data_IF_118079479230
#
_entry.id   IF_118079479230
#
_cell.length_a   1.000
_cell.length_b   1.000
_cell.length_c   1.000
_cell.angle_alpha   90.00
_cell.angle_beta   90.00
_cell.angle_gamma   90.00
#
_symmetry.space_group_name_H-M   'P 1'
#
loop_
_entity.id
_entity.type
_entity.pdbx_description
1 polymer ?
#
# COMPACT_ATOMS: atom_id res chain seq x y z
N UNK A 1 18.54 -6.22 13.70
CA UNK A 1 17.21 -6.40 12.75
C UNK A 1 16.83 -7.13 13.57
N UNK A 2 16.13 -8.67 13.66
CA UNK A 2 15.16 -9.25 14.36
C UNK A 2 14.29 -8.52 16.17
N UNK A 3 15.41 -7.96 16.67
CA UNK A 3 14.46 -7.79 17.91
C UNK A 3 13.88 -6.07 17.74
N UNK A 4 14.05 -5.47 16.67
CA UNK A 4 13.41 -4.55 16.36
C UNK A 4 11.73 -4.17 15.76
N UNK A 5 11.92 -5.83 15.16
CA UNK A 5 10.74 -6.46 14.50
C UNK A 5 9.42 -7.18 16.02
N UNK A 6 10.22 -7.37 17.16
CA UNK A 6 9.76 -7.84 18.19
C UNK A 6 8.88 -6.85 19.19
N UNK A 7 9.97 -5.82 19.12
CA UNK A 7 9.35 -4.67 19.52
C UNK A 7 8.34 -3.85 19.54
N UNK A 8 8.47 -3.66 17.99
CA UNK A 8 6.97 -3.13 17.46
C UNK A 8 5.63 -4.11 17.74
N UNK A 9 5.89 -5.54 17.38
CA UNK A 9 4.70 -6.48 17.21
C UNK A 9 4.44 -6.92 18.50
N UNK A 10 5.14 -6.62 19.16
CA UNK A 10 4.98 -7.40 20.91
C UNK A 10 5.17 -6.06 21.67
N UNK A 11 4.33 -5.21 22.09
CA UNK A 11 4.46 -4.36 23.25
C UNK A 11 4.68 -4.69 24.26
N UNK A 12 3.69 -6.08 24.67
CA UNK A 12 4.13 -6.17 26.29
C UNK A 12 5.75 -7.07 26.35
N UNK A 13 6.10 -7.69 25.60
CA UNK A 13 7.53 -8.28 25.36
C UNK A 13 8.34 -7.46 25.52
N UNK A 14 8.46 -5.89 25.06
CA UNK A 14 9.25 -4.92 25.68
C UNK A 14 8.88 -4.36 26.58
N UNK A 15 7.65 -4.49 27.67
CA UNK A 15 7.19 -4.23 28.30
C UNK A 15 7.81 -5.03 29.66
N UNK A 16 8.45 -6.02 29.37
CA UNK A 16 8.36 -7.28 30.37
C UNK A 16 9.80 -7.22 30.30
N UNK A 17 10.78 -7.24 29.08
CA UNK A 17 12.14 -6.97 29.35
C UNK A 17 12.23 -5.64 29.88
N UNK A 18 11.73 -4.73 30.15
CA UNK A 18 12.23 -3.66 30.73
C UNK A 18 11.84 -3.68 32.24
N UNK A 19 10.85 -4.88 32.32
CA UNK A 19 11.14 -4.97 33.71
C UNK A 19 11.76 -6.31 34.73
N UNK A 20 12.61 -6.83 33.74
CA UNK A 20 13.72 -7.62 33.94
C UNK A 20 15.10 -6.92 34.11
N UNK A 21 14.70 -5.78 33.17
CA UNK A 21 16.58 -4.66 33.22
C UNK A 21 16.23 -4.07 34.36
N UNK A 22 15.33 -3.54 35.25
CA UNK A 22 15.08 -2.42 35.67
C UNK A 22 14.72 -3.04 37.58
N UNK A 23 14.38 -4.68 36.76
CA UNK A 23 14.67 -5.46 38.27
C UNK A 23 12.73 -5.85 39.07
N UNK A 24 12.01 -5.41 38.65
CA UNK A 24 10.89 -5.97 38.94
C UNK A 24 10.46 -7.07 38.49
N UNK A 25 10.96 -7.68 37.47
CA UNK A 25 10.63 -8.76 37.61
C UNK A 25 12.10 -9.74 37.42
N UNK A 26 12.41 -10.56 38.88
CA UNK A 26 13.33 -11.47 38.46
C UNK A 26 13.56 -12.83 37.85
N UNK A 27 15.15 -12.78 37.28
CA UNK A 27 15.08 -13.81 36.34
C UNK A 27 16.66 -14.10 36.65
N UNK A 28 16.39 -16.10 37.26
CA UNK A 28 17.86 -16.50 37.67
C UNK A 28 18.44 -16.97 36.14
N UNK A 29 17.96 -16.31 35.08
CA UNK A 29 18.67 -16.90 33.69
C UNK A 29 19.40 -15.89 33.29
N UNK A 30 20.67 -15.87 32.97
CA UNK A 30 21.57 -14.62 32.97
C UNK A 30 21.05 -14.42 31.57
N UNK A 31 20.70 -15.28 30.45
CA UNK A 31 20.50 -14.93 29.38
C UNK A 31 19.33 -14.43 29.02
N UNK A 32 18.71 -14.69 29.73
CA UNK A 32 16.98 -13.46 29.76
C UNK A 32 17.67 -12.38 30.11
N UNK A 33 17.86 -11.93 30.98
CA UNK A 33 18.28 -10.66 31.41
C UNK A 33 19.42 -10.07 29.99
N UNK A 34 20.60 -10.86 29.77
CA UNK A 34 21.03 -10.07 28.27
C UNK A 34 20.00 -9.98 26.77
N UNK A 35 18.94 -10.61 26.91
CA UNK A 35 17.68 -10.69 26.19
C UNK A 35 17.21 -10.04 25.94
N UNK A 36 16.92 -9.75 27.50
CA UNK A 36 16.01 -8.23 27.96
C UNK A 36 16.76 -7.31 27.74
N UNK A 37 18.01 -7.11 28.08
CA UNK A 37 18.94 -6.07 27.88
C UNK A 37 18.97 -5.13 26.75
N UNK A 38 19.36 -6.70 25.69
CA UNK A 38 19.54 -6.27 23.61
C UNK A 38 18.35 -5.60 23.47
N UNK A 39 16.93 -6.30 23.60
CA UNK A 39 15.71 -5.43 23.53
C UNK A 39 15.12 -4.52 24.14
N UNK A 40 15.63 -3.82 25.07
CA UNK A 40 15.49 -2.68 25.92
C UNK A 40 16.38 -1.39 24.54
N UNK A 41 17.85 -2.13 24.77
CA UNK A 41 18.65 -1.10 23.57
C UNK A 41 18.51 -0.96 22.03
N UNK A 42 17.40 -1.86 21.84
CA UNK A 42 17.37 -1.89 19.88
C UNK A 42 16.19 -0.83 19.78
N UNK A 43 15.76 -0.85 20.72
CA UNK A 43 14.05 0.00 20.84
C UNK A 43 14.28 1.29 21.00
N UNK A 44 15.55 1.90 22.33
CA UNK A 44 15.82 2.76 22.21
C UNK A 44 16.47 3.52 21.38
N UNK A 45 17.71 2.61 20.51
CA UNK A 45 18.53 2.81 19.68
C UNK A 45 17.27 3.22 18.18
N UNK A 46 16.26 2.77 17.88
CA UNK A 46 14.93 3.00 16.96
C UNK A 46 14.69 4.61 17.50
N UNK A 47 13.93 4.58 18.32
CA UNK A 47 13.23 5.64 18.70
C UNK A 47 14.58 7.07 19.40
N UNK A 48 15.41 6.77 19.07
CA UNK A 48 16.37 7.79 18.95
C UNK A 48 17.12 7.88 17.35
N UNK A 49 16.44 6.88 16.95
CA UNK A 49 16.78 7.11 15.02
C UNK A 49 15.71 7.86 14.82
N UNK A 50 14.20 7.06 15.01
CA UNK A 50 12.92 7.90 14.84
C UNK A 50 12.83 9.49 15.09
N UNK A 51 13.68 9.60 16.03
CA UNK A 51 13.84 10.96 17.10
C UNK A 51 14.95 12.24 15.75
N UNK A 52 15.48 11.25 15.66
CA UNK A 52 16.61 12.35 14.74
C UNK A 52 16.49 12.32 13.51
N UNK A 53 15.96 11.31 12.61
CA UNK A 53 15.42 11.51 11.23
C UNK A 53 14.01 12.38 11.71
N UNK A 54 13.50 13.55 11.30
CA UNK A 54 11.87 14.38 11.56
C UNK A 54 11.30 13.11 11.12
N UNK A 55 9.62 13.33 11.93
CA UNK A 55 8.42 12.83 11.82
C UNK A 55 8.80 12.11 10.46
N UNK A 56 8.15 10.80 10.37
CA UNK A 56 8.00 9.83 9.09
C UNK A 56 7.24 10.37 8.31
N UNK A 57 7.09 11.10 7.73
CA UNK A 57 6.04 11.94 6.92
C UNK A 57 6.97 12.98 5.57
N UNK A 58 5.87 12.78 4.20
CA UNK A 58 6.27 13.29 3.13
C UNK A 58 5.36 14.53 2.78
N UNK A 59 6.19 15.65 2.15
CA UNK A 59 5.59 16.67 1.34
C UNK A 59 4.70 16.24 0.31
N UNK A 60 3.25 16.75 0.27
CA UNK A 60 2.16 16.39 -0.65
C UNK A 60 2.20 17.75 -1.54
N UNK A 61 1.54 16.94 -2.66
CA UNK A 61 0.95 18.11 -4.15
C UNK A 61 0.60 19.41 -3.55
N UNK A 62 -0.14 18.92 -2.51
CA UNK A 62 -1.20 20.16 -1.93
C UNK A 62 -0.52 20.80 -0.74
N UNK A 63 0.74 20.62 -0.04
CA UNK A 63 1.20 21.17 0.29
C UNK A 63 1.56 20.79 1.73
N UNK A 64 0.10 19.62 2.37
CA UNK A 64 0.36 19.15 3.69
C UNK A 64 1.13 17.68 3.87
N UNK A 65 1.66 17.78 4.79
CA UNK A 65 2.63 16.19 5.35
C UNK A 65 1.51 15.41 5.46
N UNK A 66 1.82 14.36 4.49
CA UNK A 66 1.23 12.78 4.78
C UNK A 66 2.37 12.13 6.00
N UNK A 67 1.54 11.52 7.14
CA UNK A 67 2.45 11.27 7.81
C UNK A 67 2.08 9.34 8.14
N UNK A 68 3.35 8.70 7.74
CA UNK A 68 3.19 7.23 7.65
C UNK A 68 2.33 6.30 9.11
N UNK A 69 2.71 7.29 10.14
CA UNK A 69 2.26 7.07 11.34
C UNK A 69 0.48 7.50 11.49
N UNK A 70 0.27 8.32 11.29
CA UNK A 70 -1.20 8.56 11.94
C UNK A 70 -1.68 9.09 10.06
N UNK A 71 -1.85 8.31 9.09
CA UNK A 71 -3.13 8.30 7.79
C UNK A 71 -4.49 9.23 7.76
N UNK A 72 -4.89 8.92 9.07
CA UNK A 72 -5.39 9.47 9.25
C UNK A 72 -6.14 10.55 9.30
N UNK A 73 -4.84 11.99 9.60
CA UNK A 73 -4.79 12.80 9.98
C UNK A 73 -5.13 13.93 8.35
N UNK A 74 -4.47 12.80 7.47
CA UNK A 74 -3.91 13.56 6.28
C UNK A 74 -5.59 13.41 5.42
N UNK A 75 -5.73 14.37 4.28
CA UNK A 75 -6.88 15.54 4.15
C UNK A 75 -7.09 13.99 2.70
N UNK A 76 -6.50 12.85 1.92
CA UNK A 76 -6.47 12.47 1.49
C UNK A 76 -7.57 12.82 0.04
N UNK A 77 -7.01 14.06 0.20
CA UNK A 77 -7.93 14.64 -1.10
C UNK A 77 -7.72 14.19 -2.48
N UNK A 78 -8.52 14.03 -3.71
CA UNK A 78 -8.56 13.36 -4.82
C UNK A 78 -7.18 13.56 -5.59
N UNK A 79 -7.36 14.96 -5.80
CA UNK A 79 -5.83 15.74 -6.22
C UNK A 79 -4.66 15.10 -6.23
N UNK A 80 -4.75 15.07 -4.86
CA UNK A 80 -3.30 14.87 -4.07
C UNK A 80 -3.46 13.07 -4.95
N UNK A 81 -4.05 12.94 -4.89
CA UNK A 81 -4.03 10.90 -4.82
C UNK A 81 -4.22 10.67 -6.27
N UNK A 82 -4.44 11.81 -6.99
CA UNK A 82 -4.39 11.77 -8.92
C UNK A 82 -2.65 12.13 -9.08
N UNK A 83 -1.96 12.99 -8.11
CA UNK A 83 -0.83 13.39 -8.57
C UNK A 83 0.29 11.90 -8.10
N UNK A 84 -0.38 11.52 -7.26
CA UNK A 84 0.73 10.49 -6.58
C UNK A 84 0.27 8.95 -7.44
N UNK A 85 -0.61 8.77 -8.26
CA UNK A 85 -0.72 7.61 -8.98
C UNK A 85 -0.65 7.66 -10.52
N UNK A 86 0.15 8.92 -10.95
CA UNK A 86 0.92 9.14 -11.88
C UNK A 86 2.05 7.87 -12.21
N UNK A 87 2.46 7.58 -10.62
CA UNK A 87 3.81 6.66 -11.11
C UNK A 87 3.49 5.43 -11.80
N UNK A 88 4.68 4.68 -12.29
CA UNK A 88 3.97 3.44 -13.21
C UNK A 88 3.78 2.50 -12.18
N UNK A 89 3.19 1.54 -12.80
CA UNK A 89 2.66 0.23 -12.36
C UNK A 89 3.21 -0.68 -12.82
N UNK A 90 4.04 -1.85 -12.27
CA UNK A 90 4.79 -2.60 -12.71
C UNK A 90 5.97 -2.53 -13.01
N UNK A 91 6.55 -1.33 -12.17
CA UNK A 91 8.34 -1.03 -12.63
C UNK A 91 9.22 -2.11 -13.06
N UNK A 92 10.03 -1.54 -14.31
CA UNK A 92 10.64 -2.09 -15.17
C UNK A 92 9.87 -3.79 -15.61
N UNK A 93 8.90 -4.39 -15.49
CA UNK A 93 8.03 -5.01 -15.92
C UNK A 93 7.65 -4.82 -16.83
N UNK A 94 7.17 -4.05 -17.50
CA UNK A 94 5.88 -3.93 -18.94
C UNK A 94 7.09 -3.23 -20.18
N UNK A 95 7.04 -3.76 -21.31
CA UNK A 95 7.30 -3.54 -22.71
C UNK A 95 6.75 -2.31 -23.46
N UNK A 96 5.63 -1.64 -23.31
CA UNK A 96 4.91 -0.70 -23.66
C UNK A 96 5.63 0.46 -23.70
N UNK A 97 5.10 1.35 -25.01
CA UNK A 97 5.94 2.47 -25.02
C UNK A 97 5.05 3.37 -24.53
N UNK A 98 5.86 4.07 -23.47
CA UNK A 98 4.97 4.85 -22.54
C UNK A 98 4.91 4.91 -20.63
N UNK A 99 4.54 5.22 -20.26
CA UNK A 99 3.95 5.11 -18.37
C UNK A 99 2.68 4.10 -18.72
N UNK A 100 2.50 2.91 -18.19
CA UNK A 100 1.38 2.65 -17.58
C UNK A 100 1.40 2.95 -16.47
N UNK A 101 0.22 3.93 -15.83
CA UNK A 101 -0.07 4.29 -14.61
C UNK A 101 -1.16 3.51 -14.06
N UNK A 102 -0.69 3.70 -12.53
CA UNK A 102 -1.74 3.30 -11.42
C UNK A 102 -2.94 3.93 -11.86
N UNK A 103 -3.10 5.24 -12.24
CA UNK A 103 -4.46 6.14 -12.51
C UNK A 103 -5.41 5.06 -13.36
N UNK A 104 -4.30 4.98 -14.31
CA UNK A 104 -5.03 3.89 -15.91
C UNK A 104 -5.53 2.72 -15.75
N UNK A 105 -5.18 1.99 -14.76
CA UNK A 105 -5.07 0.55 -14.25
C UNK A 105 -6.64 0.88 -12.88
N UNK A 106 -6.78 1.88 -12.20
CA UNK A 106 -7.65 2.24 -11.10
C UNK A 106 -9.19 2.48 -11.98
N UNK A 107 -9.28 3.19 -12.94
CA UNK A 107 -10.09 3.51 -14.31
C UNK A 107 -10.29 2.36 -14.81
N UNK A 108 -9.72 1.71 -15.29
CA UNK A 108 -9.84 0.49 -16.21
C UNK A 108 -10.60 -0.84 -14.93
N UNK A 109 -10.23 -1.00 -13.90
CA UNK A 109 -10.93 -1.58 -12.76
C UNK A 109 -11.73 -1.32 -12.23
N UNK A 110 -12.37 0.11 -12.27
CA UNK A 110 -13.69 0.80 -12.06
C UNK A 110 -14.51 0.33 -13.31
N UNK A 111 -14.47 0.17 -14.56
CA UNK A 111 -14.65 -0.03 -15.23
C UNK A 111 -15.24 -1.87 -15.70
N UNK A 112 -14.76 -2.34 -15.07
CA UNK A 112 -14.68 -3.78 -14.87
C UNK A 112 -15.30 -4.83 -13.31
N UNK A 113 -16.08 -3.72 -12.52
CA UNK A 113 -16.76 -4.33 -11.75
C UNK A 113 -18.13 -4.04 -11.96
N UNK A 114 -18.99 -4.79 -10.94
CA UNK A 114 -20.78 -4.66 -11.33
C UNK A 114 -21.44 -3.42 -10.95
N UNK A 115 -22.00 -2.61 -11.42
CA UNK A 115 -22.99 -1.52 -10.79
C UNK A 115 -23.07 -1.78 -9.07
N UNK A 116 -22.34 -0.30 -8.60
CA UNK A 116 -21.95 0.05 -7.27
C UNK A 116 -21.05 -0.62 -6.75
N UNK A 117 -20.09 -0.84 -7.31
CA UNK A 117 -18.69 -1.23 -7.07
C UNK A 117 -17.50 -0.13 -7.44
N UNK A 118 -17.95 0.82 -8.56
CA UNK A 118 -17.28 1.41 -9.20
C UNK A 118 -16.32 2.78 -8.48
N UNK A 119 -17.14 3.48 -7.90
CA UNK A 119 -16.18 4.20 -6.71
C UNK A 119 -14.96 3.37 -6.15
N UNK A 120 -15.00 2.04 -5.40
CA UNK A 120 -14.30 1.69 -4.26
C UNK A 120 -13.29 0.64 -5.39
N UNK A 121 -14.14 0.15 -6.82
CA UNK A 121 -12.49 -0.09 -7.51
C UNK A 121 -11.75 0.86 -8.38
N UNK A 122 -12.45 2.14 -8.28
CA UNK A 122 -11.49 3.79 -8.99
C UNK A 122 -10.35 3.77 -8.03
N UNK A 123 -10.55 3.95 -6.43
CA UNK A 123 -9.90 4.02 -5.17
C UNK A 123 -9.02 2.48 -4.29
N UNK A 124 -8.81 1.79 -5.02
CA UNK A 124 -8.28 0.61 -4.21
C UNK A 124 -7.44 0.44 -3.96
N UNK A 125 -6.71 1.26 -4.86
CA UNK A 125 -4.94 1.36 -4.78
C UNK A 125 -4.58 3.14 -4.36
N UNK A 126 -5.95 3.48 -4.30
CA UNK A 126 -5.57 5.34 -3.35
C UNK A 126 -4.44 5.50 -2.42
N UNK A 127 -4.17 4.46 -1.75
CA UNK A 127 -2.84 4.36 -1.38
C UNK A 127 -1.67 4.08 -1.48
N UNK A 128 -1.10 3.87 -2.68
CA UNK A 128 -0.07 3.88 -3.71
C UNK A 128 -0.08 5.11 -4.20
N UNK A 129 -0.81 6.10 -3.93
CA UNK A 129 -0.29 7.53 -3.87
C UNK A 129 1.03 8.51 -3.47
N UNK A 130 0.70 7.56 -2.17
CA UNK A 130 1.84 7.86 -1.16
C UNK A 130 2.88 6.55 -0.79
N UNK A 131 2.62 5.85 -0.88
CA UNK A 131 2.95 4.44 -0.62
C UNK A 131 4.08 4.18 -1.60
N UNK A 132 3.67 4.26 -2.92
CA UNK A 132 4.35 3.96 -4.14
C UNK A 132 3.35 2.53 -4.39
N UNK A 133 3.65 1.58 -6.25
CA UNK A 133 3.16 0.29 -6.27
C UNK A 133 4.42 -0.66 -6.00
N UNK A 134 4.30 -1.51 -5.02
CA UNK A 134 5.29 -2.55 -4.68
C UNK A 134 5.06 -3.67 -5.20
N UNK A 135 5.63 -4.55 -6.13
CA UNK A 135 5.24 -5.76 -7.05
C UNK A 135 4.98 -6.55 -5.72
N UNK A 136 4.07 -7.96 -5.59
CA UNK A 136 3.41 -8.62 -4.55
C UNK A 136 4.86 -9.34 -3.91
N UNK A 137 5.46 -10.35 -5.03
CA UNK A 137 6.72 -11.01 -4.20
C UNK A 137 7.59 -10.07 -3.08
N UNK A 138 7.53 -8.59 -3.91
CA UNK A 138 8.51 -8.09 -2.82
C UNK A 138 7.63 -7.38 -1.55
N UNK A 139 6.65 -7.34 -1.54
CA UNK A 139 5.35 -6.94 -0.18
C UNK A 139 6.18 -7.94 0.85
N UNK A 140 6.25 -9.21 0.30
CA UNK A 140 6.27 -10.83 1.22
C UNK A 140 7.75 -10.37 2.32
N UNK A 141 8.56 -9.40 1.45
CA UNK A 141 9.92 -9.44 1.97
C UNK A 141 9.94 -8.27 3.26
N UNK A 142 8.61 -7.51 3.06
CA UNK A 142 8.49 -6.26 3.78
C UNK A 142 7.30 -6.32 4.66
N UNK A 143 7.78 -6.88 5.66
CA UNK A 143 6.55 -7.01 6.57
C UNK A 143 5.90 -6.18 7.14
N UNK A 144 6.56 -4.98 7.42
CA UNK A 144 6.52 -3.52 8.20
C UNK A 144 5.91 -2.34 7.25
N UNK A 145 6.07 -3.01 6.01
CA UNK A 145 5.22 -2.70 4.61
C UNK A 145 3.91 -2.14 4.82
N UNK A 146 3.26 -3.71 4.80
CA UNK A 146 1.90 -4.27 5.14
C UNK A 146 1.21 -3.59 6.23
N UNK A 147 1.92 -3.52 7.10
CA UNK A 147 1.54 -2.91 8.31
C UNK A 147 0.69 -1.37 7.84
N UNK A 148 1.93 -0.43 7.33
CA UNK A 148 1.61 0.65 7.06
C UNK A 148 0.78 0.88 5.85
N UNK A 149 0.69 0.16 4.77
CA UNK A 149 -0.41 -0.44 3.67
C UNK A 149 -1.88 -0.38 4.31
N UNK A 150 -1.94 -1.42 5.17
CA UNK A 150 -3.22 -1.33 6.28
C UNK A 150 -3.72 -0.38 6.36
N UNK A 151 -2.83 0.97 7.48
CA UNK A 151 -3.05 2.18 8.29
C UNK A 151 -3.26 2.96 6.66
N UNK A 152 -3.08 3.23 5.52
CA UNK A 152 -3.21 3.91 4.51
C UNK A 152 -4.49 3.64 3.97
N UNK A 153 -4.94 2.42 3.52
CA UNK A 153 -5.97 1.85 2.70
C UNK A 153 -6.94 2.06 3.82
N UNK A 154 -7.41 1.97 5.23
CA UNK A 154 -8.20 2.11 5.84
C UNK A 154 -8.79 3.57 6.23
N UNK A 155 -7.24 4.35 6.29
CA UNK A 155 -7.58 5.67 6.61
C UNK A 155 -8.52 6.15 4.82
N UNK A 156 -7.96 5.59 3.94
CA UNK A 156 -8.57 6.20 2.17
C UNK A 156 -10.40 5.81 2.71
N UNK A 157 -10.65 4.29 2.73
CA UNK A 157 -11.83 3.77 2.77
C UNK A 157 -12.72 4.17 3.64
N UNK A 158 -12.38 5.15 5.33
CA UNK A 158 -13.01 5.48 5.95
C UNK A 158 -13.12 7.35 5.00
N UNK A 159 -12.42 8.28 4.43
CA UNK A 159 -12.45 9.07 4.30
C UNK A 159 -13.47 9.23 2.64
N UNK A 160 -13.90 8.17 2.03
CA UNK A 160 -14.66 7.88 1.22
C UNK A 160 -15.93 7.68 0.94
N UNK A 161 -16.07 6.86 2.52
CA UNK A 161 -16.83 5.95 2.71
C UNK A 161 -17.19 4.82 2.29
N UNK A 162 -15.88 3.82 1.68
CA UNK A 162 -16.04 2.55 1.71
C UNK A 162 -16.34 1.53 2.26
N UNK A 163 -16.56 0.55 1.61
CA UNK A 163 -16.25 -0.92 3.00
C UNK A 163 -14.90 -0.70 3.63
N UNK A 164 -15.16 -1.30 4.88
CA UNK A 164 -13.74 -1.53 5.80
C UNK A 164 -12.91 -2.32 5.14
N UNK A 165 -13.30 -3.78 4.48
CA UNK A 165 -12.38 -4.48 3.66
C UNK A 165 -12.72 -4.58 2.17
N UNK A 166 -11.49 -4.54 1.64
CA UNK A 166 -12.03 -4.99 -0.13
C UNK A 166 -13.18 -5.80 -0.21
N UNK A 167 -13.90 -4.96 -1.20
CA UNK A 167 -14.71 -6.20 -1.73
C UNK A 167 -14.88 -7.20 -2.79
N UNK A 168 -15.26 -8.45 -2.56
CA UNK A 168 -14.85 -9.23 -3.11
C UNK A 168 -15.00 -9.05 -4.98
N UNK A 169 -15.99 -8.33 -5.10
CA UNK A 169 -15.78 -8.32 -6.58
C UNK A 169 -15.02 -6.90 -7.04
N UNK A 170 -14.50 -6.40 -6.48
CA UNK A 170 -13.05 -5.42 -6.83
C UNK A 170 -12.16 -6.04 -6.62
N UNK A 171 -11.89 -6.63 -5.67
CA UNK A 171 -10.90 -7.55 -5.58
C UNK A 171 -10.54 -8.93 -6.85
N UNK A 172 -11.85 -9.30 -7.56
CA UNK A 172 -12.05 -10.19 -8.74
C UNK A 172 -11.86 -8.74 -9.70
N UNK A 173 -12.30 -7.82 -9.85
CA UNK A 173 -11.81 -7.06 -11.09
C UNK A 173 -10.30 -6.58 -11.51
N UNK A 174 -9.53 -6.64 -9.76
CA UNK A 174 -7.82 -6.50 -10.06
C UNK A 174 -7.31 -7.24 -10.81
N UNK A 175 -7.78 -8.79 -10.58
CA UNK A 175 -7.46 -9.42 -10.93
C UNK A 175 -7.93 -9.99 -12.34
N UNK A 176 -8.83 -9.42 -12.80
CA UNK A 176 -8.83 -9.51 -14.25
C UNK A 176 -8.34 -8.01 -15.02
N UNK A 177 -8.33 -7.19 -14.39
CA UNK A 177 -7.06 -6.34 -14.84
C UNK A 177 -5.27 -6.55 -14.95
N UNK A 178 -5.20 -7.71 -13.89
CA UNK A 178 -3.77 -8.16 -14.05
C UNK A 178 -3.92 -9.05 -14.98
N UNK A 179 -5.09 -9.80 -15.34
CA UNK A 179 -4.63 -10.52 -16.35
C UNK A 179 -4.74 -10.27 -17.28
N UNK A 180 -5.18 -8.80 -17.70
CA UNK A 180 -5.43 -8.12 -19.16
C UNK A 180 -3.88 -7.82 -19.38
N UNK A 181 -3.38 -6.78 -18.49
CA UNK A 181 -2.23 -6.01 -18.07
C UNK A 181 -1.24 -7.11 -18.96
N UNK A 182 -1.18 -8.72 -18.47
CA UNK A 182 0.06 -9.88 -18.68
C UNK A 182 -0.23 -10.52 -20.36
N UNK A 183 -1.69 -9.80 -20.42
CA UNK A 183 -1.72 -10.53 -21.79
C UNK A 183 -0.83 -9.52 -22.89
N UNK A 184 -1.83 -7.69 -22.47
CA UNK A 184 -1.50 -6.59 -23.54
C UNK A 184 -0.11 -5.99 -23.33
N UNK A 185 0.51 -5.90 -22.13
CA UNK A 185 1.35 -4.91 -21.68
C UNK A 185 2.91 -5.80 -21.37
N UNK A 186 2.82 -6.91 -20.48
CA UNK A 186 3.67 -7.10 -19.78
C UNK A 186 4.70 -8.35 -21.15
N UNK A 187 5.63 -8.43 -21.04
CA UNK A 187 6.66 -9.85 -21.34
C UNK A 187 6.11 -11.05 -21.15
N UNK A 188 5.99 -12.05 -21.82
CA UNK A 188 6.12 -13.59 -21.70
C UNK A 188 4.28 -13.80 -21.36
N UNK A 189 3.30 -13.25 -22.16
CA UNK A 189 2.02 -13.46 -21.64
C UNK A 189 1.47 -14.69 -21.67
N UNK A 190 2.20 -15.73 -22.30
CA UNK A 190 1.93 -17.15 -22.18
C UNK A 190 2.46 -18.03 -20.58
N UNK A 191 3.39 -16.96 -20.31
CA UNK A 191 4.11 -17.47 -18.92
C UNK A 191 2.55 -17.86 -17.97
N UNK A 192 1.94 -19.03 -17.01
CA UNK A 192 1.05 -19.88 -16.38
C UNK A 192 1.69 -18.77 -15.36
N UNK A 193 0.41 -17.99 -14.39
CA UNK A 193 0.60 -17.98 -13.52
C UNK A 193 -0.53 -18.11 -12.28
N UNK A 194 -0.02 -18.72 -11.18
CA UNK A 194 -1.21 -19.90 -10.38
C UNK A 194 -2.49 -18.66 -10.48
N UNK A 195 -2.49 -17.65 -9.71
CA UNK A 195 -3.61 -16.72 -9.18
C UNK A 195 -4.26 -16.48 -10.20
N UNK A 196 -4.15 -16.27 -11.75
CA UNK A 196 -4.51 -16.13 -12.77
C UNK A 196 -5.13 -17.23 -13.20
N UNK A 197 -5.31 -17.99 -13.26
CA UNK A 197 -6.13 -19.54 -14.19
C UNK A 197 -6.99 -19.83 -14.08
N UNK A 198 -7.87 -19.21 -13.67
CA UNK A 198 -9.32 -18.81 -13.09
C UNK A 198 -10.07 -17.46 -14.11
N UNK A 199 -9.38 -16.51 -14.40
CA UNK A 199 -9.62 -15.25 -14.55
C UNK A 199 -9.42 -14.91 -15.98
N UNK A 200 -10.39 -14.49 -16.60
CA UNK A 200 -10.55 -14.31 -17.67
C UNK A 200 -10.21 -12.74 -17.85
N UNK A 201 -9.03 -12.79 -18.84
CA UNK A 201 -8.75 -10.86 -18.91
C UNK A 201 -10.31 -10.45 -19.47
N UNK A 202 -10.20 -8.72 -19.49
CA UNK A 202 -11.26 -7.98 -19.91
C UNK A 202 -11.26 -8.49 -21.62
N UNK A 203 -12.34 -8.32 -21.94
CA UNK A 203 -12.80 -8.09 -23.41
C UNK A 203 -12.26 -6.80 -24.30
N UNK A 204 -11.85 -6.02 -23.89
CA UNK A 204 -10.90 -5.00 -23.87
C UNK A 204 -9.61 -4.35 -23.79
N UNK A 205 -8.69 -4.33 -25.13
CA UNK A 205 -7.22 -4.95 -25.04
C UNK A 205 -6.98 -3.14 -24.12
N UNK A 206 -5.51 -3.32 -23.82
CA UNK A 206 -5.05 -2.14 -23.08
C UNK A 206 -4.18 -1.20 -23.93
N UNK A 207 -4.73 0.07 -24.22
CA UNK A 207 -3.94 1.03 -24.85
C UNK A 207 -3.02 1.78 -23.76
N UNK A 208 -1.97 1.89 -24.14
CA UNK A 208 -1.24 2.82 -23.10
C UNK A 208 -1.52 4.30 -22.66
N UNK A 209 -2.36 5.06 -22.27
CA UNK A 209 -2.65 6.21 -21.83
C UNK A 209 -1.56 7.09 -21.61
N UNK A 210 -1.13 8.48 -22.28
CA UNK A 210 -0.18 9.62 -21.79
C UNK A 210 -1.33 9.85 -19.91
N UNK A 211 0.19 10.17 -19.06
CA UNK A 211 -0.02 10.38 -17.23
C UNK A 211 -1.24 11.31 -17.39
N UNK A 212 -0.90 12.43 -18.29
CA UNK A 212 -1.97 13.61 -18.31
C UNK A 212 -3.36 13.23 -19.14
N UNK A 213 -3.68 12.90 -19.45
CA UNK A 213 -4.51 12.23 -19.69
C UNK A 213 -5.34 10.73 -19.36
N UNK A 214 -4.83 9.85 -18.58
CA UNK A 214 -4.71 9.25 -17.42
C UNK A 214 -5.36 9.90 -15.98
N UNK A 215 -4.71 11.74 -15.42
CA UNK A 215 -5.22 12.12 -14.58
C UNK A 215 -6.49 12.39 -14.75
N UNK A 216 -7.00 13.27 -16.29
CA UNK A 216 -8.00 13.87 -16.22
C UNK A 216 -9.10 12.83 -16.51
N UNK A 217 -8.96 11.76 -17.03
CA UNK A 217 -10.09 10.53 -17.29
C UNK A 217 -10.12 9.86 -15.42
N UNK A 218 -9.26 9.67 -15.09
CA UNK A 218 -9.60 9.80 -13.21
C UNK A 218 -10.41 10.60 -12.68
N UNK A 219 -10.05 11.79 -12.56
CA UNK A 219 -10.60 12.72 -11.90
C UNK A 219 -12.11 12.77 -12.55
N UNK A 220 -12.16 12.97 -13.97
CA UNK A 220 -13.72 13.22 -14.30
C UNK A 220 -14.40 11.79 -14.19
N UNK A 221 -13.72 10.45 -14.12
CA UNK A 221 -14.56 8.92 -13.10
C UNK A 221 -15.29 9.68 -11.78
N UNK A 222 -14.19 10.12 -11.00
CA UNK A 222 -14.22 10.28 -9.53
C UNK A 222 -15.44 11.21 -9.58
N UNK A 223 -15.36 12.34 -10.06
CA UNK A 223 -16.61 13.32 -9.80
C UNK A 223 -17.83 13.06 -10.57
N UNK A 224 -18.14 11.91 -11.76
CA UNK A 224 -19.24 10.87 -11.89
C UNK A 224 -19.56 10.18 -11.47
N UNK A 225 -19.08 9.43 -10.13
CA UNK A 225 -19.40 8.40 -9.50
C UNK A 225 -19.67 9.26 -7.75
N UNK A 226 -19.15 10.43 -7.68
CA UNK A 226 -19.49 11.32 -6.19
C UNK A 226 -20.45 12.32 -6.33
N UNK A 227 -21.38 12.47 -7.68
CA UNK A 227 -22.29 13.47 -8.32
C UNK A 227 -23.66 13.52 -7.30
#
# INVERSE_FOLDING_TARGET
MIGNLLAQRQPEALDIARKIVDGSILTDNALATILAQALVDEAATYEDRRLAFMHPSILCANGEYYDFTDPDSFSWDIEVIAAGLRAPRFTAQTRSKGTYSILQHSVLASYNVPKGFELEALLHDAQESVLGDKATPFKILLPDYKHYEDLAERAVRRRYGLPETMSPEVKHADLVMLATEKRDIMPNPEDEWEMLKAVKPSEYPIEVWDVEHARKVFLARFADLTA
#
